data_IF_829406393463
#
_entry.id   IF_829406393463
#
_cell.length_a   1.000
_cell.length_b   1.000
_cell.length_c   1.000
_cell.angle_alpha   90.00
_cell.angle_beta   90.00
_cell.angle_gamma   90.00
#
_symmetry.space_group_name_H-M   'P 1'
#
loop_
_entity.id
_entity.type
_entity.pdbx_description
1 polymer ?
#
# COMPACT_ATOMS: atom_id res chain seq x y z
N UNK A 1 19.76 -54.99 5.76
CA UNK A 1 17.90 -55.22 5.44
C UNK A 1 17.72 -53.92 5.55
N UNK A 2 17.06 -53.39 4.79
CA UNK A 2 16.24 -51.97 5.28
C UNK A 2 14.73 -52.37 4.88
N UNK A 3 13.78 -52.85 6.23
CA UNK A 3 12.29 -52.82 5.63
C UNK A 3 11.98 -51.69 4.96
N UNK A 4 11.48 -51.83 3.90
CA UNK A 4 10.78 -50.97 2.91
C UNK A 4 8.84 -50.31 3.50
N UNK A 5 8.99 -49.26 3.79
CA UNK A 5 7.61 -49.05 4.82
C UNK A 5 6.28 -48.90 3.27
N UNK A 6 5.63 -49.68 3.44
CA UNK A 6 4.24 -49.93 2.54
C UNK A 6 2.87 -48.69 3.25
N UNK A 7 2.63 -48.34 1.98
CA UNK A 7 1.39 -47.89 1.68
C UNK A 7 0.55 -47.57 2.73
N UNK A 8 -0.19 -49.00 3.50
CA UNK A 8 -0.95 -49.49 4.70
C UNK A 8 -0.19 -48.99 5.84
N UNK A 9 1.40 -48.77 5.92
CA UNK A 9 1.56 -48.31 7.35
C UNK A 9 1.75 -47.07 7.06
N UNK A 10 1.90 -46.15 6.27
CA UNK A 10 1.98 -44.70 6.35
C UNK A 10 0.16 -43.94 6.45
N UNK A 11 -0.69 -44.57 5.87
CA UNK A 11 -1.62 -44.36 6.09
C UNK A 11 -2.38 -44.95 7.72
N UNK A 12 -1.75 -45.70 8.49
CA UNK A 12 -2.02 -46.61 9.69
C UNK A 12 -1.64 -44.80 10.56
N UNK A 13 -0.45 -44.77 10.79
CA UNK A 13 0.09 -43.28 11.14
C UNK A 13 -0.84 -42.37 11.09
N UNK A 14 -1.16 -42.10 9.34
CA UNK A 14 -2.02 -40.66 9.47
C UNK A 14 -3.06 -40.16 10.16
N UNK A 15 -3.64 -41.61 10.29
CA UNK A 15 -5.20 -41.71 10.98
C UNK A 15 -4.90 -41.81 12.49
N UNK A 16 -3.78 -42.39 12.87
CA UNK A 16 -3.36 -41.58 14.99
C UNK A 16 -2.92 -40.50 14.88
N UNK A 17 -2.56 -39.58 14.02
CA UNK A 17 -2.19 -38.49 13.79
C UNK A 17 -3.82 -37.72 13.55
N UNK A 18 -4.33 -37.75 12.88
CA UNK A 18 -6.00 -36.86 12.64
C UNK A 18 -6.54 -37.04 14.40
N UNK A 19 -6.37 -38.19 14.90
CA UNK A 19 -7.42 -38.14 16.21
C UNK A 19 -7.31 -37.08 17.60
N UNK A 20 -5.81 -36.71 17.30
CA UNK A 20 -5.41 -35.86 18.69
C UNK A 20 -5.64 -34.58 17.72
N UNK A 21 -5.73 -34.13 16.34
CA UNK A 21 -6.15 -33.10 15.66
C UNK A 21 -7.33 -32.26 15.83
N UNK A 22 -8.56 -33.79 16.08
CA UNK A 22 -9.86 -33.12 16.12
C UNK A 22 -10.07 -32.51 17.26
N UNK A 23 -9.26 -32.44 18.55
CA UNK A 23 -9.45 -32.22 20.03
C UNK A 23 -8.94 -30.27 20.42
N UNK A 24 -8.30 -30.19 19.06
CA UNK A 24 -7.43 -29.25 19.07
C UNK A 24 -8.23 -27.55 18.33
N UNK A 25 -9.31 -27.40 18.36
CA UNK A 25 -10.13 -26.48 17.89
C UNK A 25 -10.76 -25.51 19.27
N UNK A 26 -10.91 -26.54 19.92
CA UNK A 26 -11.33 -25.82 21.30
C UNK A 26 -10.63 -25.06 22.28
N UNK A 27 -9.60 -25.79 22.25
CA UNK A 27 -8.25 -25.00 22.63
C UNK A 27 -7.73 -23.54 22.27
N UNK A 28 -7.99 -23.64 20.53
CA UNK A 28 -7.38 -22.18 19.88
C UNK A 28 -8.45 -21.09 19.66
N UNK A 29 -9.95 -21.11 19.78
CA UNK A 29 -11.27 -20.62 19.64
C UNK A 29 -11.06 -19.33 21.17
N UNK A 30 -10.43 -20.13 22.39
CA UNK A 30 -10.39 -19.07 23.23
C UNK A 30 -9.08 -17.95 23.38
N UNK A 31 -8.44 -18.19 22.57
CA UNK A 31 -7.31 -17.44 22.45
C UNK A 31 -7.12 -16.33 20.88
N UNK A 32 -8.06 -16.80 20.18
CA UNK A 32 -8.57 -15.73 18.90
C UNK A 32 -9.42 -14.36 19.25
N UNK A 33 -9.93 -14.40 20.28
CA UNK A 33 -10.74 -13.26 20.39
C UNK A 33 -10.50 -12.05 21.32
N UNK A 34 -8.80 -12.53 21.31
CA UNK A 34 -8.50 -11.14 22.02
C UNK A 34 -8.63 -10.26 20.48
N UNK A 35 -9.79 -9.12 20.30
CA UNK A 35 -9.64 -8.26 19.58
C UNK A 35 -8.61 -7.64 20.09
N UNK A 36 -7.46 -7.38 18.90
CA UNK A 36 -6.64 -6.35 18.45
C UNK A 36 -7.48 -5.56 18.11
N UNK A 37 -7.90 -4.64 19.12
CA UNK A 37 -8.06 -3.02 19.77
C UNK A 37 -6.63 -2.94 19.39
N UNK A 38 -5.88 -2.52 17.74
CA UNK A 38 -5.09 -1.52 18.02
C UNK A 38 -5.90 0.23 18.49
N UNK A 39 -5.57 0.19 19.40
CA UNK A 39 -5.93 1.43 20.32
C UNK A 39 -4.52 2.35 19.53
N UNK A 40 -5.50 3.16 18.29
CA UNK A 40 -5.02 4.13 17.80
C UNK A 40 -5.74 5.07 18.16
N UNK A 41 -5.50 5.34 19.64
CA UNK A 41 -5.16 7.00 20.42
C UNK A 41 -3.71 7.63 19.64
N UNK A 42 -4.30 8.06 18.21
CA UNK A 42 -4.04 8.99 17.53
C UNK A 42 -4.65 10.30 18.71
N UNK A 43 -3.60 9.99 19.48
CA UNK A 43 -4.35 12.11 20.26
C UNK A 43 -4.71 12.76 18.94
N UNK A 44 -5.91 13.15 19.11
CA UNK A 44 -6.40 14.29 18.05
C UNK A 44 -6.08 15.39 18.65
N UNK A 45 -4.57 15.45 18.73
CA UNK A 45 -3.81 16.83 18.79
C UNK A 45 -4.40 17.54 17.71
N UNK A 46 -4.96 19.15 17.82
CA UNK A 46 -5.35 19.50 17.20
C UNK A 46 -4.46 19.96 15.97
N UNK A 47 -4.15 19.57 14.73
CA UNK A 47 -3.36 19.69 13.64
C UNK A 47 -3.23 21.30 13.30
N UNK A 48 -1.95 21.54 13.75
CA UNK A 48 -1.27 22.98 13.29
C UNK A 48 -1.81 23.02 11.69
N UNK A 49 -1.98 24.30 10.75
CA UNK A 49 -1.96 24.45 9.61
C UNK A 49 -1.20 24.02 9.07
N UNK A 50 0.20 23.65 10.01
CA UNK A 50 1.49 23.59 8.92
C UNK A 50 2.08 22.10 9.10
N UNK A 51 0.95 21.15 9.84
CA UNK A 51 1.10 19.36 9.50
C UNK A 51 0.00 19.21 8.83
N UNK A 52 -0.56 19.82 8.47
CA UNK A 52 -1.54 19.21 6.04
C UNK A 52 -0.43 18.81 5.42
N UNK A 53 -0.64 17.43 5.34
CA UNK A 53 0.02 16.90 3.92
C UNK A 53 -0.63 17.21 2.64
N UNK A 54 -0.08 17.75 1.70
CA UNK A 54 -1.09 17.86 0.60
C UNK A 54 -0.67 16.60 -0.07
N UNK A 55 -1.64 15.84 -0.80
CA UNK A 55 -1.17 14.54 -1.33
C UNK A 55 -2.20 14.94 -3.14
N UNK A 56 -1.64 14.39 -3.75
CA UNK A 56 -2.21 14.39 -5.12
C UNK A 56 -1.92 12.81 -5.73
N UNK A 57 -3.15 12.50 -6.50
CA UNK A 57 -3.18 11.00 -7.02
C UNK A 57 -2.86 10.99 -8.45
N UNK A 58 -1.91 10.43 -8.76
CA UNK A 58 -1.30 10.12 -10.26
C UNK A 58 -2.25 8.53 -10.88
N UNK A 59 -3.32 8.84 -11.45
CA UNK A 59 -3.78 7.27 -11.91
C UNK A 59 -4.73 7.30 -11.05
N UNK A 60 -6.65 7.86 -11.80
CA UNK A 60 -7.34 7.99 -10.85
C UNK A 60 -8.26 6.66 -11.64
N UNK A 61 -7.65 5.61 -11.43
CA UNK A 61 -8.47 4.37 -11.22
C UNK A 61 -9.25 3.43 -10.29
N UNK A 62 -9.78 2.50 -9.96
CA UNK A 62 -10.50 1.83 -8.80
C UNK A 62 -9.35 1.73 -7.46
N UNK A 63 -8.06 1.39 -8.26
CA UNK A 63 -6.80 0.85 -6.76
C UNK A 63 -6.45 2.42 -6.33
N UNK A 64 -6.23 3.39 -7.32
CA UNK A 64 -5.97 5.04 -6.77
C UNK A 64 -6.78 5.53 -6.33
N UNK A 65 -8.33 5.30 -6.46
CA UNK A 65 -9.51 5.95 -5.74
C UNK A 65 -9.46 5.32 -4.09
N UNK A 66 -9.36 3.54 -4.27
CA UNK A 66 -9.13 3.09 -2.65
C UNK A 66 -8.28 3.84 -1.91
N UNK A 67 -7.10 3.71 -2.58
CA UNK A 67 -6.05 4.66 -1.15
C UNK A 67 -5.87 5.84 -1.50
N UNK A 68 -6.67 6.59 -2.01
CA UNK A 68 -6.86 8.18 -1.87
C UNK A 68 -7.57 8.18 -0.59
N UNK A 69 -8.61 7.27 -0.61
CA UNK A 69 -10.24 7.27 0.17
C UNK A 69 -9.27 6.55 1.33
N UNK A 70 -8.34 6.03 1.62
CA UNK A 70 -7.47 5.11 2.93
C UNK A 70 -6.55 6.14 3.53
N UNK A 71 -6.04 7.38 2.55
CA UNK A 71 -5.12 8.32 2.98
C UNK A 71 -5.94 9.06 3.64
N UNK A 72 -7.35 9.57 3.23
CA UNK A 72 -7.90 10.87 3.41
C UNK A 72 -8.55 10.40 4.81
N UNK A 73 -8.36 9.44 5.45
CA UNK A 73 -9.05 8.96 7.15
C UNK A 73 -7.97 9.60 7.66
N UNK A 74 -6.16 9.68 7.21
CA UNK A 74 -5.42 10.42 8.08
C UNK A 74 -5.76 11.60 8.50
N UNK A 75 -5.93 12.43 9.50
CA UNK A 75 -6.41 13.37 10.07
C UNK A 75 -5.31 14.47 9.18
N UNK A 76 -4.88 15.84 8.89
CA UNK A 76 -4.04 16.29 8.42
C UNK A 76 -4.12 15.87 6.98
N UNK A 77 -4.23 15.11 5.71
CA UNK A 77 -4.13 14.21 4.72
C UNK A 77 -5.47 15.21 4.48
N UNK A 78 -4.96 15.90 2.72
CA UNK A 78 -5.77 16.82 2.18
C UNK A 78 -5.60 16.42 0.38
N UNK A 79 -6.09 16.18 -0.34
CA UNK A 79 -6.18 15.83 -1.27
C UNK A 79 -6.30 17.03 -2.05
N UNK A 80 -5.53 17.28 -3.08
CA UNK A 80 -5.20 18.86 -3.74
C UNK A 80 -5.30 18.70 -5.36
N UNK A 81 -4.62 17.92 -5.58
CA UNK A 81 -4.32 17.22 -6.96
C UNK A 81 -4.77 15.60 -7.65
N UNK A 82 -4.81 15.44 -9.05
CA UNK A 82 -5.35 14.33 -9.19
C UNK A 82 -5.38 14.19 -10.86
N UNK A 83 -4.49 13.36 -11.54
CA UNK A 83 -3.86 13.16 -12.78
C UNK A 83 -4.41 11.63 -13.40
N UNK A 84 -5.08 11.77 -14.82
CA UNK A 84 -5.44 10.40 -15.35
C UNK A 84 -5.63 10.90 -16.77
N UNK A 85 -4.81 10.01 -17.51
CA UNK A 85 -4.98 10.31 -18.96
C UNK A 85 -6.55 10.17 -19.67
N UNK A 86 -7.76 9.80 -19.33
CA UNK A 86 -8.97 9.96 -19.31
C UNK A 86 -9.49 10.67 -18.79
N UNK A 87 -10.27 11.39 -19.36
CA UNK A 87 -11.20 12.65 -18.73
C UNK A 87 -12.14 12.15 -18.03
N UNK A 88 -13.07 11.52 -18.18
CA UNK A 88 -14.31 10.87 -17.48
C UNK A 88 -13.47 10.54 -16.00
N UNK A 89 -12.50 10.23 -16.09
CA UNK A 89 -11.81 9.45 -14.42
C UNK A 89 -11.33 10.62 -13.96
N UNK A 90 -11.64 11.69 -14.19
CA UNK A 90 -11.02 13.37 -13.69
C UNK A 90 -12.31 13.96 -13.21
N UNK A 91 -13.33 13.66 -14.22
CA UNK A 91 -14.28 14.51 -14.08
C UNK A 91 -15.04 13.79 -12.93
N UNK A 92 -15.12 12.22 -12.74
CA UNK A 92 -15.56 11.52 -11.22
C UNK A 92 -14.82 11.50 -10.23
N UNK A 93 -13.38 11.96 -10.09
CA UNK A 93 -12.41 13.12 -9.17
C UNK A 93 -12.99 13.97 -8.31
N UNK A 94 -13.47 14.88 -9.46
CA UNK A 94 -14.21 15.92 -8.95
C UNK A 94 -15.28 15.94 -8.51
N UNK A 95 -16.12 14.74 -8.85
CA UNK A 95 -17.38 14.95 -8.58
C UNK A 95 -17.24 13.73 -6.58
N UNK A 96 -16.08 12.98 -6.24
CA UNK A 96 -15.98 12.47 -5.23
C UNK A 96 -14.81 13.41 -4.42
N UNK A 97 -14.49 14.44 -4.75
CA UNK A 97 -13.21 14.88 -3.91
C UNK A 97 -13.58 16.63 -3.95
N UNK A 98 -14.19 16.87 -4.87
CA UNK A 98 -14.83 18.48 -5.20
C UNK A 98 -14.08 18.97 -6.36
N UNK A 99 -14.87 20.15 -6.69
CA UNK A 99 -14.66 20.86 -8.38
C UNK A 99 -13.64 21.57 -8.04
N UNK A 100 -13.21 22.16 -7.30
CA UNK A 100 -11.90 22.77 -6.81
C UNK A 100 -10.85 22.06 -7.35
N UNK A 101 -10.61 21.08 -7.11
CA UNK A 101 -9.67 20.12 -6.95
C UNK A 101 -8.77 20.31 -8.66
N UNK A 102 -7.35 20.80 -8.64
CA UNK A 102 -6.79 20.61 -9.47
C UNK A 102 -6.77 19.49 -10.29
N UNK A 103 -6.99 19.27 -11.61
CA UNK A 103 -6.95 18.12 -12.28
C UNK A 103 -6.04 18.24 -14.25
N UNK A 104 -4.98 17.44 -13.73
CA UNK A 104 -4.09 17.45 -15.52
C UNK A 104 -4.32 15.94 -15.81
N UNK A 105 -3.80 16.23 -17.55
CA UNK A 105 -3.75 14.92 -17.98
C UNK A 105 -2.05 14.68 -18.19
N UNK A 106 -1.58 15.28 -17.53
CA UNK A 106 0.41 15.61 -17.21
C UNK A 106 0.59 15.29 -15.61
N UNK A 107 1.09 14.16 -15.60
CA UNK A 107 1.38 14.09 -14.05
C UNK A 107 2.46 15.17 -13.72
N UNK A 108 3.48 15.78 -14.62
CA UNK A 108 4.36 16.60 -14.54
C UNK A 108 4.22 17.66 -13.87
N UNK A 109 3.26 18.29 -14.28
CA UNK A 109 2.15 19.02 -13.71
C UNK A 109 1.99 18.96 -12.45
N UNK A 110 1.77 17.97 -11.73
CA UNK A 110 1.49 17.62 -10.36
C UNK A 110 2.93 17.84 -9.48
N UNK A 111 4.02 17.44 -9.87
CA UNK A 111 5.07 17.07 -9.64
C UNK A 111 5.84 18.45 -9.46
N UNK A 112 6.08 19.58 -10.53
CA UNK A 112 5.65 20.68 -10.14
C UNK A 112 5.65 22.20 -9.84
N UNK A 113 4.66 21.36 -8.83
CA UNK A 113 3.50 22.12 -7.64
C UNK A 113 4.49 22.04 -6.34
N UNK A 114 4.78 23.30 -5.87
CA UNK A 114 5.24 23.47 -4.75
C UNK A 114 4.39 23.21 -3.30
N UNK A 115 3.63 23.18 -3.64
CA UNK A 115 2.32 22.64 -2.67
C UNK A 115 1.86 21.57 -2.20
N UNK A 116 2.52 20.54 -3.07
CA UNK A 116 2.29 19.21 -3.11
C UNK A 116 3.56 18.54 -2.43
N UNK A 117 2.88 17.87 -1.41
CA UNK A 117 3.91 16.88 -0.59
C UNK A 117 4.57 15.71 -0.67
N UNK A 118 3.52 14.85 -1.32
CA UNK A 118 3.21 13.44 -1.69
C UNK A 118 2.56 12.95 -2.23
N UNK A 119 2.85 11.80 -3.39
CA UNK A 119 1.90 11.71 -4.53
C UNK A 119 1.60 9.71 -4.51
N UNK A 120 0.26 9.81 -4.43
CA UNK A 120 0.01 8.18 -4.92
C UNK A 120 0.37 8.10 -6.24
N UNK A 121 0.90 7.15 -6.39
CA UNK A 121 1.23 6.52 -8.17
C UNK A 121 0.49 4.98 -8.41
N UNK A 122 -0.76 5.38 -8.64
CA UNK A 122 -1.91 3.98 -9.00
C UNK A 122 -1.54 3.70 -10.78
N UNK A 123 -1.18 4.45 -11.36
CA UNK A 123 -0.98 4.37 -13.16
C UNK A 123 -0.73 2.62 -13.34
N UNK A 124 -0.84 2.20 -14.58
CA UNK A 124 -0.28 0.82 -14.97
C UNK A 124 1.27 0.57 -14.68
N UNK A 125 1.10 -0.60 -14.31
CA UNK A 125 2.73 -0.96 -13.88
C UNK A 125 3.85 -0.68 -14.63
N UNK A 126 3.96 -0.49 -15.74
CA UNK A 126 4.86 0.06 -16.63
C UNK A 126 5.35 1.92 -16.55
N UNK A 127 4.44 2.53 -15.79
CA UNK A 127 4.62 4.21 -15.45
C UNK A 127 5.42 3.79 -14.08
N UNK A 128 5.08 2.55 -13.64
CA UNK A 128 5.49 3.02 -11.58
C UNK A 128 6.64 3.27 -11.49
N UNK A 129 7.74 2.91 -11.89
CA UNK A 129 9.37 3.12 -12.17
C UNK A 129 9.65 4.64 -12.14
N UNK A 130 9.24 5.02 -13.78
CA UNK A 130 9.26 6.16 -13.97
C UNK A 130 8.95 7.22 -13.23
N UNK A 131 7.45 7.32 -13.03
CA UNK A 131 6.62 7.99 -12.03
C UNK A 131 7.11 8.35 -10.58
N UNK A 132 7.45 7.18 -10.39
CA UNK A 132 8.46 7.21 -8.73
C UNK A 132 9.47 7.53 -8.76
N UNK A 133 10.29 7.39 -9.34
CA UNK A 133 11.71 8.07 -9.64
C UNK A 133 11.63 10.00 -9.42
N UNK A 134 10.79 10.13 -10.94
CA UNK A 134 10.49 11.57 -10.96
C UNK A 134 10.22 12.09 -9.86
N UNK A 135 9.09 11.10 -9.25
CA UNK A 135 8.22 11.97 -8.00
C UNK A 135 9.31 12.29 -6.68
N UNK A 136 10.11 11.56 -6.36
CA UNK A 136 11.64 11.40 -5.73
C UNK A 136 12.45 12.40 -6.18
N UNK A 137 12.93 12.89 -7.30
CA UNK A 137 13.68 13.72 -7.61
C UNK A 137 13.23 15.25 -7.27
N UNK A 138 11.54 15.63 -7.65
CA UNK A 138 10.91 16.46 -7.39
C UNK A 138 10.48 16.47 -5.87
N UNK A 139 11.39 15.91 -5.10
CA UNK A 139 11.15 16.44 -3.69
C UNK A 139 9.92 15.34 -3.05
N UNK A 140 9.28 14.66 -3.41
CA UNK A 140 7.64 14.23 -2.68
C UNK A 140 8.05 12.92 -2.50
N UNK A 141 7.00 12.72 -1.08
CA UNK A 141 6.90 11.92 -0.82
C UNK A 141 5.97 11.06 -1.65
N UNK A 142 6.59 9.31 -1.95
CA UNK A 142 5.77 7.98 -2.74
C UNK A 142 4.97 7.31 -2.23
N UNK A 143 3.46 7.35 -1.98
CA UNK A 143 3.06 5.75 -2.61
C UNK A 143 3.18 4.99 -3.42
N UNK A 144 3.58 4.11 -3.87
CA UNK A 144 3.86 3.48 -5.46
C UNK A 144 2.75 1.84 -5.35
N UNK A 145 1.97 1.72 -6.09
CA UNK A 145 0.90 0.60 -6.06
C UNK A 145 2.22 -0.41 -6.52
N UNK A 146 1.87 -1.76 -6.14
CA UNK A 146 2.62 -2.80 -6.68
C UNK A 146 2.18 -3.27 -7.90
N UNK A 147 3.00 -3.75 -9.13
CA UNK A 147 4.12 -3.99 -8.41
C UNK A 147 5.25 -2.41 -8.62
N UNK A 148 5.97 -2.45 -7.95
CA UNK A 148 7.13 -1.18 -7.77
C UNK A 148 7.93 -1.22 -9.39
N UNK A 149 8.12 -2.39 -9.80
CA UNK A 149 8.61 -1.73 -11.39
C UNK A 149 8.10 -3.15 -12.48
N UNK A 150 8.12 -3.44 -13.24
CA UNK A 150 7.96 -4.60 -14.24
C UNK A 150 8.94 -4.96 -14.55
N UNK A 151 9.73 -4.75 -14.79
CA UNK A 151 11.28 -5.65 -14.83
C UNK A 151 12.06 -5.66 -13.56
N UNK A 152 12.68 -6.89 -12.80
CA UNK A 152 13.28 -6.67 -11.82
C UNK A 152 14.47 -6.13 -11.72
N UNK A 153 15.52 -5.59 -13.24
CA UNK A 153 16.04 -4.91 -13.51
C UNK A 153 16.20 -3.45 -12.99
N UNK A 154 14.96 -3.28 -12.84
CA UNK A 154 14.14 -1.79 -13.36
C UNK A 154 14.72 -1.45 -11.82
N UNK A 155 14.16 -2.41 -10.63
CA UNK A 155 14.35 -2.41 -9.41
C UNK A 155 15.40 -1.43 -8.69
N UNK A 156 16.64 -1.31 -9.29
CA UNK A 156 18.17 -1.11 -8.90
C UNK A 156 18.11 0.85 -8.99
N UNK A 157 17.45 0.92 -10.18
CA UNK A 157 17.31 2.64 -10.58
C UNK A 157 16.48 3.12 -9.60
N UNK A 158 15.09 2.58 -8.94
CA UNK A 158 14.61 3.15 -7.87
C UNK A 158 14.96 3.37 -7.01
N UNK A 159 16.04 2.08 -6.01
CA UNK A 159 16.54 1.96 -5.27
C UNK A 159 17.72 3.14 -5.33
N UNK A 160 18.33 3.34 -6.45
CA UNK A 160 19.45 4.09 -6.51
C UNK A 160 19.17 5.61 -6.36
N UNK A 161 18.17 6.02 -6.97
CA UNK A 161 17.23 7.34 -6.55
C UNK A 161 16.98 7.97 -5.03
N UNK A 162 16.05 6.28 -4.50
CA UNK A 162 15.58 6.31 -3.34
C UNK A 162 17.15 7.02 -2.30
N UNK A 163 18.29 6.10 -2.21
CA UNK A 163 19.21 6.71 -1.66
C UNK A 163 19.79 7.81 -1.80
N UNK A 164 20.11 8.30 -3.21
CA UNK A 164 20.12 9.63 -3.16
C UNK A 164 19.28 10.92 -2.45
N UNK A 165 17.72 10.94 -3.09
CA UNK A 165 17.08 11.74 -2.31
C UNK A 165 16.84 11.49 -0.89
N UNK A 166 16.50 10.40 -0.16
CA UNK A 166 16.02 10.36 1.21
C UNK A 166 14.45 10.22 1.34
N UNK A 167 14.05 10.41 0.07
CA UNK A 167 12.55 10.47 0.03
C UNK A 167 12.00 9.47 1.03
N UNK A 168 10.55 9.77 1.11
CA UNK A 168 9.78 8.76 1.97
C UNK A 168 8.89 7.66 0.76
N UNK A 169 9.70 6.62 0.25
CA UNK A 169 8.83 6.03 -0.51
C UNK A 169 8.60 4.44 0.33
N UNK A 170 7.03 4.47 -0.33
CA UNK A 170 6.04 2.96 0.56
C UNK A 170 5.45 2.58 -0.52
N UNK A 171 5.92 1.50 -1.14
CA UNK A 171 5.43 0.28 -1.98
C UNK A 171 4.07 -0.14 -1.19
N UNK A 172 3.15 0.07 -2.24
CA UNK A 172 1.65 -0.87 -1.97
C UNK A 172 1.07 -2.10 -1.79
N UNK A 173 1.98 -2.65 -0.72
CA UNK A 173 1.54 -4.16 -0.47
C UNK A 173 0.76 -4.45 0.18
N UNK A 174 -0.50 -4.26 0.45
CA UNK A 174 -1.19 -4.55 1.21
C UNK A 174 -1.66 -5.54 2.23
N UNK A 175 -1.82 -6.88 1.73
CA UNK A 175 -1.62 -7.86 1.66
C UNK A 175 -0.68 -8.52 2.92
N UNK A 176 1.13 -8.01 2.38
CA UNK A 176 1.92 -8.21 2.91
C UNK A 176 2.20 -7.39 4.66
N UNK A 177 1.31 -6.33 5.10
CA UNK A 177 1.57 -5.86 5.77
C UNK A 177 0.63 -6.48 7.21
N UNK A 178 0.07 -7.34 7.29
CA UNK A 178 -0.55 -8.16 7.83
C UNK A 178 0.03 -9.23 8.66
N UNK A 179 0.97 -9.91 7.25
CA UNK A 179 1.81 -11.15 7.69
C UNK A 179 3.39 -10.36 8.82
N UNK A 180 3.87 -9.22 8.30
CA UNK A 180 5.16 -8.73 8.83
C UNK A 180 5.01 -7.95 10.18
N UNK A 181 3.77 -8.18 10.68
CA UNK A 181 3.76 -7.79 12.01
C UNK A 181 3.86 -8.72 13.38
N UNK A 182 3.84 -10.41 12.60
CA UNK A 182 3.90 -11.07 13.67
C UNK A 182 5.20 -11.71 13.86
N UNK A 183 6.36 -11.21 13.21
CA UNK A 183 7.79 -11.80 12.91
C UNK A 183 8.96 -11.04 13.19
N UNK A 184 8.72 -9.71 13.71
CA UNK A 184 9.69 -9.18 14.86
C UNK A 184 9.14 -9.36 16.70
N UNK A 185 9.41 -10.50 16.91
CA UNK A 185 10.20 -10.63 18.47
C UNK A 185 10.52 -11.63 18.36
#
# INVERSE_FOLDING_TARGET
MEKRKTRRSFIKKLTLGTSIVSSFPYLLSGAYNQKLTLDRTYASEPFSANDQINLALIGCGIQGIYDTNAALKVAGVKLVAVCDLYTGRLDRAKELWGYDLFTSRDYRMLLERMDIDAVIVATPDHWHKKITIEAMECGKAVYCEKPMVQNFAEGHEVIKVYNKTESVCQIGSQGSMVYWTFRSR
#
